data_IF_121812191619
#
_entry.id   IF_121812191619
#
_cell.length_a   1.000
_cell.length_b   1.000
_cell.length_c   1.000
_cell.angle_alpha   90.00
_cell.angle_beta   90.00
_cell.angle_gamma   90.00
#
_symmetry.space_group_name_H-M   'P 1'
#
loop_
_entity.id
_entity.type
_entity.pdbx_description
1 polymer ?
#
# COMPACT_ATOMS: atom_id res chain seq x y z
N UNK A 1 -2.12 13.85 -10.53
CA UNK A 1 -2.84 14.14 -9.13
C UNK A 1 -1.95 13.89 -8.19
N UNK A 2 -1.43 14.33 -7.24
CA UNK A 2 -1.12 13.56 -6.07
C UNK A 2 -2.58 13.60 -5.23
N UNK A 3 -1.66 12.60 -4.37
CA UNK A 3 -2.94 12.29 -3.56
C UNK A 3 -2.76 11.71 -2.30
N UNK A 4 -4.09 11.81 -1.18
CA UNK A 4 -3.80 12.03 0.32
C UNK A 4 -4.11 10.95 0.96
N UNK A 5 -3.32 10.49 2.03
CA UNK A 5 -3.76 9.51 2.90
C UNK A 5 -3.76 9.81 4.79
N UNK A 6 -4.74 9.46 5.15
CA UNK A 6 -4.17 9.70 6.78
C UNK A 6 -4.67 7.65 6.99
N UNK A 7 -3.81 7.19 7.52
CA UNK A 7 -3.72 5.71 8.13
C UNK A 7 -3.77 5.89 9.59
N UNK A 8 -4.30 5.38 10.01
CA UNK A 8 -3.80 4.51 11.46
C UNK A 8 -3.42 3.44 11.37
N UNK A 9 -2.18 2.92 11.70
CA UNK A 9 -1.51 1.71 12.12
C UNK A 9 -1.62 1.00 13.87
N UNK A 10 -1.66 -0.18 13.62
CA UNK A 10 -1.57 -0.84 14.49
C UNK A 10 -0.92 -1.89 14.96
N UNK A 11 0.50 -2.09 15.31
CA UNK A 11 1.60 -3.31 15.02
C UNK A 11 1.47 -3.96 16.33
N UNK A 12 1.85 -4.81 16.62
CA UNK A 12 2.12 -6.05 17.72
C UNK A 12 1.08 -6.75 18.25
N UNK A 13 1.33 -7.38 19.47
CA UNK A 13 -0.22 -8.02 20.36
C UNK A 13 -0.10 -7.80 21.43
N UNK A 14 -1.49 -7.34 21.78
CA UNK A 14 -1.37 -7.30 23.24
C UNK A 14 -1.24 -6.15 23.84
N UNK A 15 -0.01 -6.33 25.29
CA UNK A 15 0.55 -5.36 25.81
C UNK A 15 1.66 -4.70 24.77
N UNK A 16 2.48 -5.46 24.13
CA UNK A 16 2.89 -4.89 22.67
C UNK A 16 2.56 -4.22 21.89
N UNK A 17 0.90 -4.16 21.48
CA UNK A 17 0.51 -3.22 20.45
C UNK A 17 0.82 -1.96 20.52
N UNK A 18 1.16 -1.24 19.76
CA UNK A 18 1.83 0.40 19.35
C UNK A 18 0.65 0.74 18.36
N UNK A 19 0.37 2.07 18.24
CA UNK A 19 -0.78 2.30 17.72
C UNK A 19 -0.19 3.72 16.81
N UNK A 20 0.03 4.43 15.79
CA UNK A 20 0.27 5.66 15.12
C UNK A 20 -0.33 5.61 14.29
N UNK A 21 -0.35 7.16 13.48
CA UNK A 21 -1.07 7.71 12.60
C UNK A 21 -0.41 8.38 11.93
N UNK A 22 0.36 7.83 10.07
CA UNK A 22 0.46 8.47 9.01
C UNK A 22 -0.25 9.69 8.15
N UNK A 23 0.23 10.45 7.37
CA UNK A 23 -0.10 11.61 6.66
C UNK A 23 0.99 11.61 5.79
N UNK A 24 0.34 10.80 4.33
CA UNK A 24 1.28 10.93 3.57
C UNK A 24 0.74 11.15 2.04
N UNK A 25 1.26 11.93 1.16
CA UNK A 25 1.01 12.19 0.13
C UNK A 25 2.13 12.11 -0.93
N UNK A 26 1.04 11.08 -2.12
CA UNK A 26 1.48 10.16 -2.77
C UNK A 26 1.67 10.60 -4.80
N UNK A 27 2.24 10.63 -4.87
CA UNK A 27 2.58 11.08 -6.66
C UNK A 27 2.95 9.85 -7.24
N UNK A 28 2.25 9.87 -8.47
CA UNK A 28 2.38 8.70 -9.55
C UNK A 28 3.58 9.57 -10.29
N UNK A 29 4.96 9.00 -10.74
CA UNK A 29 5.92 9.25 -11.49
C UNK A 29 5.83 9.02 -12.75
N UNK A 30 5.86 7.13 -13.34
CA UNK A 30 5.65 7.43 -14.74
C UNK A 30 4.36 6.65 -15.06
N UNK A 31 3.87 5.98 -13.53
CA UNK A 31 3.02 4.91 -13.98
C UNK A 31 2.20 4.32 -12.37
N UNK A 32 1.26 3.35 -12.15
CA UNK A 32 0.58 3.35 -10.81
C UNK A 32 2.09 2.67 -9.97
N UNK A 33 2.78 1.90 -10.41
CA UNK A 33 3.20 1.01 -9.21
C UNK A 33 4.76 2.02 -9.06
N UNK A 34 5.34 3.28 -9.91
CA UNK A 34 6.18 4.01 -9.24
C UNK A 34 5.49 5.25 -8.35
N UNK A 35 6.12 5.46 -7.46
CA UNK A 35 5.77 6.91 -7.25
C UNK A 35 6.76 7.20 -6.01
N UNK A 36 5.91 9.18 -5.86
CA UNK A 36 7.21 9.56 -4.48
C UNK A 36 5.97 9.76 -3.84
N UNK A 37 6.51 9.36 -2.20
CA UNK A 37 6.31 9.94 -1.39
C UNK A 37 6.52 10.44 -0.07
N UNK A 38 5.50 10.96 0.16
CA UNK A 38 6.32 11.95 1.64
C UNK A 38 5.28 11.50 2.56
N UNK A 39 5.95 11.22 3.58
CA UNK A 39 5.16 10.64 5.11
C UNK A 39 5.90 11.44 6.19
N UNK A 40 4.67 11.40 7.09
CA UNK A 40 5.12 11.96 8.35
C UNK A 40 4.01 11.68 9.13
N UNK A 41 4.52 11.28 10.67
CA UNK A 41 3.51 10.72 11.69
C UNK A 41 2.50 11.92 12.38
N UNK A 42 1.79 12.10 12.60
CA UNK A 42 0.74 13.14 13.00
C UNK A 42 -0.20 12.37 14.40
N UNK A 43 -0.10 13.14 15.04
CA UNK A 43 -0.74 12.76 16.60
C UNK A 43 -2.68 12.65 16.82
N UNK A 44 -3.22 13.22 15.63
CA UNK A 44 -4.47 13.60 16.34
C UNK A 44 -5.28 13.04 14.54
N UNK A 45 -5.74 12.04 14.05
CA UNK A 45 -6.24 11.36 12.83
C UNK A 45 -7.41 12.29 12.70
N UNK A 46 -8.12 12.02 13.74
CA UNK A 46 -9.77 12.92 13.17
C UNK A 46 -8.73 14.36 13.01
N UNK A 47 -8.49 15.40 13.97
CA UNK A 47 -8.05 17.06 13.21
C UNK A 47 -7.44 16.87 11.86
N UNK A 48 -6.64 15.76 11.76
CA UNK A 48 -5.88 15.84 10.04
C UNK A 48 -6.82 16.10 9.05
N UNK A 49 -7.89 14.81 9.26
CA UNK A 49 -8.74 14.89 7.67
C UNK A 49 -9.73 16.00 7.95
N UNK A 50 -9.60 16.36 9.47
CA UNK A 50 -10.50 17.93 9.31
C UNK A 50 -9.50 19.23 8.69
N UNK A 51 -8.49 18.96 8.77
CA UNK A 51 -8.23 19.92 7.94
C UNK A 51 -7.95 19.83 7.09
N UNK A 52 -7.67 18.76 6.20
CA UNK A 52 -7.22 18.13 4.71
C UNK A 52 -8.98 18.38 3.87
N UNK A 53 -10.23 18.08 4.47
CA UNK A 53 -11.28 18.60 3.72
C UNK A 53 -11.54 19.69 4.00
N UNK A 54 -11.41 21.10 5.25
CA UNK A 54 -11.31 22.44 4.67
C UNK A 54 -9.97 23.01 4.10
N UNK A 55 -9.15 22.04 3.73
CA UNK A 55 -8.41 22.69 2.42
C UNK A 55 -8.85 22.24 0.75
N UNK A 56 -9.72 21.36 0.86
CA UNK A 56 -11.18 21.29 -0.22
C UNK A 56 -10.54 19.67 -0.55
N UNK A 57 -9.82 19.15 0.00
CA UNK A 57 -9.94 17.57 -0.43
C UNK A 57 -11.04 16.85 -0.29
N UNK A 58 -11.55 16.30 -1.36
CA UNK A 58 -12.69 15.10 -1.11
C UNK A 58 -12.47 14.07 -0.60
N UNK A 59 -13.20 13.21 0.22
CA UNK A 59 -12.87 11.70 0.99
C UNK A 59 -12.81 10.98 -0.77
N UNK A 60 -12.04 9.55 -1.07
CA UNK A 60 -12.29 8.87 -2.00
C UNK A 60 -12.89 7.31 -1.28
N UNK A 61 -11.54 6.91 -0.47
CA UNK A 61 -11.88 5.52 -0.36
C UNK A 61 -12.04 5.72 1.21
N UNK A 62 -12.10 5.11 2.10
CA UNK A 62 -12.12 4.03 3.28
C UNK A 62 -12.10 3.18 3.50
N UNK A 63 -10.94 2.49 4.10
CA UNK A 63 -11.01 0.71 3.96
C UNK A 63 -9.46 0.60 4.97
N UNK A 64 -10.05 -0.37 5.86
CA UNK A 64 -9.15 -1.74 6.47
C UNK A 64 -8.55 -2.79 6.15
N UNK A 65 -7.51 -3.27 6.60
CA UNK A 65 -6.90 -4.36 6.07
C UNK A 65 -5.58 -4.23 7.22
N UNK A 66 -5.27 -6.08 7.23
CA UNK A 66 -4.33 -6.94 8.56
C UNK A 66 -3.82 -7.05 7.13
N UNK A 67 -1.82 -6.77 7.57
CA UNK A 67 -1.11 -7.32 6.88
C UNK A 67 -0.55 -7.89 7.49
N UNK A 68 0.18 -9.05 6.87
CA UNK A 68 1.28 -9.73 7.47
C UNK A 68 2.51 -9.71 6.84
N UNK A 69 3.89 -9.50 7.06
CA UNK A 69 5.23 -9.57 6.35
C UNK A 69 5.63 -10.52 6.74
N UNK A 70 6.78 -10.39 5.66
CA UNK A 70 7.76 -11.78 5.83
C UNK A 70 9.19 -11.00 4.94
N UNK A 71 10.05 -12.11 4.97
CA UNK A 71 11.45 -11.81 3.81
C UNK A 71 11.97 -13.08 3.74
N UNK A 72 12.07 -12.70 1.90
CA UNK A 72 12.86 -14.23 1.23
C UNK A 72 13.69 -13.65 0.73
N UNK A 73 14.96 -13.04 1.29
CA UNK A 73 16.35 -12.78 0.97
C UNK A 73 16.13 -11.49 1.09
N UNK A 74 16.45 -10.52 -0.01
CA UNK A 74 16.06 -9.18 -0.11
C UNK A 74 14.67 -8.78 -0.65
N UNK A 75 14.14 -9.60 -0.73
CA UNK A 75 12.35 -9.16 -1.56
C UNK A 75 11.44 -8.92 0.01
N UNK A 76 10.65 -8.15 0.39
CA UNK A 76 9.86 -8.22 1.16
C UNK A 76 8.30 -8.72 0.74
N UNK A 77 7.56 -9.91 1.43
CA UNK A 77 6.50 -10.33 1.01
C UNK A 77 5.59 -9.77 2.09
N UNK A 78 4.27 -9.14 1.44
CA UNK A 78 3.01 -8.66 2.16
C UNK A 78 1.95 -9.58 1.70
N UNK A 79 1.33 -9.96 2.81
CA UNK A 79 -0.05 -10.75 2.38
C UNK A 79 -0.67 -9.95 3.45
N UNK A 80 -2.06 -9.48 2.38
CA UNK A 80 -2.93 -8.26 2.94
C UNK A 80 -4.44 -9.21 2.53
N UNK A 81 -4.91 -8.98 3.79
CA UNK A 81 -6.29 -9.55 3.88
C UNK A 81 -7.10 -7.85 4.39
N UNK A 82 -7.77 -7.38 2.56
CA UNK A 82 -8.37 -6.29 2.97
C UNK A 82 -10.07 -6.67 2.90
N UNK A 83 -10.73 -5.78 4.15
CA UNK A 83 -11.87 -5.70 4.74
C UNK A 83 -12.86 -5.40 3.09
N UNK A 84 -13.61 -6.45 2.99
CA UNK A 84 -15.07 -6.55 1.69
C UNK A 84 -13.67 -6.68 0.25
N UNK A 85 -12.54 -6.93 -0.35
CA UNK A 85 -12.25 -7.32 -0.92
C UNK A 85 -11.79 -8.57 -1.63
N UNK A 86 -11.05 -9.03 0.15
CA UNK A 86 -10.12 -10.19 0.09
C UNK A 86 -9.02 -10.28 0.27
N UNK A 87 -8.28 -10.75 0.00
CA UNK A 87 -6.60 -11.48 -0.27
C UNK A 87 -5.53 -11.53 -1.18
N UNK A 88 -4.64 -10.46 -0.98
CA UNK A 88 -3.51 -10.13 -1.88
C UNK A 88 -2.30 -10.12 -1.71
N UNK A 89 -1.34 -10.67 -2.57
CA UNK A 89 0.45 -11.01 -2.08
C UNK A 89 0.45 -9.66 -2.95
N UNK A 90 1.66 -8.71 -2.25
CA UNK A 90 2.56 -8.18 -2.56
C UNK A 90 4.09 -8.72 -2.69
N UNK A 91 4.44 -8.31 -3.41
CA UNK A 91 6.20 -8.19 -3.87
C UNK A 91 6.87 -7.17 -3.70
N UNK A 92 7.80 -6.93 -2.88
CA UNK A 92 8.41 -5.35 -2.97
C UNK A 92 9.87 -5.48 -2.82
N UNK A 93 10.78 -5.09 -3.55
CA UNK A 93 12.62 -5.13 -3.59
C UNK A 93 12.69 -3.51 -3.69
N UNK A 94 13.68 -3.19 -2.90
CA UNK A 94 14.15 -1.79 -3.08
C UNK A 94 15.51 -2.26 -3.63
N UNK A 95 15.69 -1.20 -4.66
CA UNK A 95 16.43 -1.05 -5.97
C UNK A 95 17.34 0.31 -5.57
N UNK A 96 18.63 0.07 -6.76
CA UNK A 96 19.38 1.72 -7.19
C UNK A 96 18.35 2.26 -7.86
N UNK A 97 18.57 3.55 -8.37
CA UNK A 97 17.63 4.25 -9.14
C UNK A 97 18.35 3.98 -10.79
N UNK A 98 20.10 2.89 -10.48
CA UNK A 98 20.61 2.54 -12.12
C UNK A 98 19.62 1.09 -12.45
N UNK A 99 19.13 0.68 -11.45
CA UNK A 99 18.35 -0.54 -11.64
C UNK A 99 17.69 -0.78 -12.92
N UNK A 100 17.24 -1.66 -13.41
CA UNK A 100 16.48 -2.09 -14.86
C UNK A 100 15.16 -2.87 -14.36
N UNK A 101 13.87 -1.82 -14.49
CA UNK A 101 12.72 -2.28 -13.29
C UNK A 101 12.39 -3.56 -14.24
N UNK A 102 12.63 -3.77 -15.56
CA UNK A 102 12.18 -4.92 -16.11
C UNK A 102 12.83 -5.67 -15.92
N UNK A 103 14.06 -5.74 -15.32
CA UNK A 103 14.88 -7.72 -14.52
C UNK A 103 14.25 -7.59 -13.42
N UNK A 104 14.16 -6.68 -12.61
CA UNK A 104 12.94 -6.75 -11.54
C UNK A 104 11.70 -7.18 -11.15
N UNK A 105 11.25 -6.74 -12.01
CA UNK A 105 9.62 -6.96 -12.32
C UNK A 105 9.89 -9.00 -12.75
N UNK A 106 10.53 -8.71 -13.28
CA UNK A 106 10.88 -10.36 -13.78
C UNK A 106 10.65 -11.23 -13.30
N UNK A 107 11.95 -10.87 -12.01
CA UNK A 107 12.56 -11.78 -10.85
C UNK A 107 11.57 -12.07 -9.50
N UNK A 108 10.92 -10.60 -9.38
CA UNK A 108 9.48 -11.13 -8.18
C UNK A 108 8.61 -11.81 -9.40
N UNK A 109 8.37 -12.06 -10.59
CA UNK A 109 7.12 -13.00 -11.03
C UNK A 109 7.75 -14.34 -10.62
N UNK A 110 8.78 -14.79 -11.15
CA UNK A 110 9.77 -15.71 -10.76
C UNK A 110 9.48 -16.34 -9.68
N UNK A 111 9.64 -15.27 -8.38
CA UNK A 111 9.21 -15.52 -6.91
C UNK A 111 7.79 -15.89 -6.73
N UNK A 112 7.26 -14.88 -7.15
CA UNK A 112 5.17 -15.45 -7.50
C UNK A 112 5.37 -16.99 -7.63
N UNK A 113 5.94 -17.13 -9.09
CA UNK A 113 5.22 -18.73 -9.63
C UNK A 113 5.69 -20.02 -8.58
N UNK A 114 7.09 -19.39 -7.40
CA UNK A 114 7.48 -20.30 -6.75
C UNK A 114 6.61 -20.69 -5.86
N UNK A 115 5.77 -19.26 -5.46
CA UNK A 115 4.65 -19.25 -4.41
C UNK A 115 3.33 -19.37 -4.82
N UNK A 116 2.94 -19.84 -5.94
CA UNK A 116 1.90 -20.59 -5.99
C UNK A 116 0.96 -19.54 -7.25
N UNK A 117 1.48 -18.33 -7.45
CA UNK A 117 0.77 -17.15 -8.24
C UNK A 117 0.93 -16.61 -9.54
N UNK A 118 0.12 -16.99 -10.30
CA UNK A 118 0.46 -16.70 -11.78
C UNK A 118 0.18 -15.34 -12.30
N UNK A 119 0.66 -15.22 -13.41
CA UNK A 119 0.31 -13.46 -14.10
C UNK A 119 -1.20 -13.39 -13.96
N UNK A 120 -2.10 -14.18 -14.19
CA UNK A 120 -3.31 -14.23 -14.48
C UNK A 120 -3.92 -13.47 -13.42
N UNK A 121 -3.45 -13.64 -12.04
CA UNK A 121 -4.02 -12.82 -10.77
C UNK A 121 -3.02 -11.56 -10.59
N UNK A 122 -2.66 -10.92 -11.32
CA UNK A 122 -1.93 -9.82 -11.12
C UNK A 122 -3.46 -8.84 -11.24
N UNK A 123 -3.28 -7.54 -10.29
CA UNK A 123 -3.91 -6.76 -10.07
C UNK A 123 -2.59 -5.48 -9.94
N UNK A 124 -3.27 -4.60 -10.79
CA UNK A 124 -2.76 -3.81 -11.17
C UNK A 124 -3.57 -1.88 -10.36
N UNK A 125 -4.36 -2.18 -10.02
CA UNK A 125 -5.57 -1.31 -9.23
C UNK A 125 -4.88 -0.72 -7.87
N UNK A 126 -5.40 -0.49 -7.28
CA UNK A 126 -4.68 0.02 -5.87
C UNK A 126 -5.99 -0.37 -5.57
N UNK A 127 -5.88 -0.89 -4.17
CA UNK A 127 -7.42 -1.45 -3.04
C UNK A 127 -8.44 -0.23 -2.86
N UNK A 128 -7.58 1.55 -3.10
CA UNK A 128 -8.80 2.06 -3.25
C UNK A 128 -9.83 1.72 -4.42
N UNK A 129 -9.13 2.10 -5.47
CA UNK A 129 -9.59 1.70 -7.07
C UNK A 129 -10.55 0.87 -7.04
N UNK A 130 -10.14 -0.61 -6.72
CA UNK A 130 -10.97 -1.97 -6.52
C UNK A 130 -12.19 -1.59 -5.40
N UNK A 131 -11.77 -1.25 -4.23
CA UNK A 131 -13.21 -0.93 -3.33
C UNK A 131 -14.43 0.03 -3.81
N UNK A 132 -13.83 0.98 -4.75
CA UNK A 132 -14.63 2.17 -5.49
C UNK A 132 -15.36 1.45 -7.04
N UNK A 133 -14.67 0.83 -7.83
CA UNK A 133 -15.17 -0.28 -8.83
C UNK A 133 -16.17 -1.11 -8.16
N UNK A 134 -16.13 -1.55 -6.66
CA UNK A 134 -17.40 -2.79 -6.00
C UNK A 134 -18.62 -1.97 -5.94
N UNK A 135 -17.91 -0.91 -5.33
CA UNK A 135 -19.47 -0.15 -4.48
C UNK A 135 -19.81 0.68 -5.60
N UNK A 136 -19.73 0.58 -7.03
CA UNK A 136 -20.24 1.15 -8.40
C UNK A 136 -21.61 0.50 -8.58
#
# INVERSE_FOLDING_TARGET
>A
VPWLRVRTETHGQGENETERTLFTLKRSVTGQLDSIERETEVGDPGVMIAIVKELGFVPFSDLSKTRRTGKLNDVEVCIDSVEGLGDFMELERLADENADPAVITDDLWRIMAELGVSRQDEVTDGYDILMKKLRA
#
